data_IF_728943435217
#
_entry.id   IF_728943435217
#
_cell.length_a   1.000
_cell.length_b   1.000
_cell.length_c   1.000
_cell.angle_alpha   90.00
_cell.angle_beta   90.00
_cell.angle_gamma   90.00
#
_symmetry.space_group_name_H-M   'P 1'
#
loop_
_entity.id
_entity.type
_entity.pdbx_description
1 polymer ?
#
# COMPACT_ATOMS: atom_id res chain seq x y z
N UNK A 1 -32.38 22.23 -18.57
CA UNK A 1 -31.21 22.35 -18.74
C UNK A 1 -30.22 22.33 -17.94
N UNK A 2 -29.74 21.37 -17.78
CA UNK A 2 -28.48 21.29 -15.90
C UNK A 2 -26.87 21.61 -17.10
N UNK A 3 -26.76 22.24 -17.02
CA UNK A 3 -24.96 23.59 -17.78
C UNK A 3 -24.86 22.25 -17.05
N UNK A 4 -23.33 21.37 -18.02
CA UNK A 4 -22.75 20.63 -17.51
C UNK A 4 -21.48 21.48 -17.11
N UNK A 5 -21.59 21.50 -15.79
CA UNK A 5 -20.24 22.57 -15.51
C UNK A 5 -18.82 21.46 -15.43
N UNK A 6 -17.82 22.01 -16.71
CA UNK A 6 -16.68 21.75 -17.08
C UNK A 6 -16.03 22.17 -15.93
N UNK A 7 -15.78 21.61 -14.96
CA UNK A 7 -14.50 22.45 -14.23
C UNK A 7 -13.20 22.59 -15.04
N UNK A 8 -11.97 23.56 -14.86
CA UNK A 8 -11.23 23.92 -14.92
C UNK A 8 -9.97 22.28 -15.07
N UNK A 9 -10.70 21.34 -14.61
CA UNK A 9 -9.62 20.33 -14.80
C UNK A 9 -10.27 19.06 -15.20
N UNK A 10 -11.38 19.53 -16.17
CA UNK A 10 -12.36 18.33 -17.41
C UNK A 10 -12.82 17.33 -16.43
N UNK A 11 -12.91 17.14 -15.48
CA UNK A 11 -13.59 16.26 -14.68
C UNK A 11 -15.04 16.29 -14.61
N UNK A 12 -15.41 15.25 -15.15
CA UNK A 12 -16.82 15.38 -15.07
C UNK A 12 -17.73 14.53 -13.94
N UNK A 13 -17.92 15.42 -12.76
CA UNK A 13 -17.97 15.52 -11.52
C UNK A 13 -19.81 15.30 -11.27
N UNK A 14 -20.39 14.08 -11.38
CA UNK A 14 -21.79 13.82 -11.23
C UNK A 14 -22.11 14.93 -10.18
N UNK A 15 -23.41 15.51 -10.60
CA UNK A 15 -24.46 16.79 -10.29
C UNK A 15 -24.04 16.49 -8.47
N UNK A 16 -24.77 15.72 -8.28
CA UNK A 16 -25.07 14.83 -7.32
C UNK A 16 -23.96 15.11 -5.91
N UNK A 17 -23.02 15.24 -6.38
CA UNK A 17 -21.41 15.46 -5.36
C UNK A 17 -21.35 17.23 -5.11
N UNK A 18 -21.71 17.73 -6.25
CA UNK A 18 -21.63 18.87 -6.13
C UNK A 18 -22.43 19.85 -5.44
N UNK A 19 -23.59 19.70 -4.55
CA UNK A 19 -24.21 20.24 -4.01
C UNK A 19 -23.64 19.95 -2.10
N UNK A 20 -22.60 19.85 -1.80
CA UNK A 20 -22.20 19.81 -0.54
C UNK A 20 -22.93 21.36 0.44
N UNK A 21 -22.77 20.91 1.57
CA UNK A 21 -23.28 22.54 2.54
C UNK A 21 -22.55 23.55 2.01
N UNK A 22 -23.20 24.75 1.38
CA UNK A 22 -22.47 26.26 1.39
C UNK A 22 -21.47 26.29 2.55
N UNK A 23 -20.33 26.24 2.71
CA UNK A 23 -19.47 26.41 3.46
C UNK A 23 -19.89 27.84 4.18
N UNK A 24 -19.96 28.20 5.63
CA UNK A 24 -20.28 29.24 6.37
C UNK A 24 -19.29 30.43 5.96
N UNK A 25 -19.36 31.41 5.41
CA UNK A 25 -18.65 32.26 4.85
C UNK A 25 -17.72 33.12 5.68
N UNK A 26 -17.15 32.70 6.80
CA UNK A 26 -16.19 32.75 8.16
C UNK A 26 -15.13 32.09 8.13
N UNK A 27 -15.19 30.51 7.31
CA UNK A 27 -14.46 29.65 7.20
C UNK A 27 -13.53 29.17 5.96
N UNK A 28 -12.45 29.81 5.58
CA UNK A 28 -11.23 29.38 4.76
C UNK A 28 -10.75 28.34 4.82
N UNK A 29 -11.32 26.86 4.35
CA UNK A 29 -10.78 25.82 4.39
C UNK A 29 -9.75 25.38 3.66
N UNK A 30 -9.51 26.33 2.59
CA UNK A 30 -7.86 26.05 2.01
C UNK A 30 -6.59 26.47 2.81
N UNK A 31 -7.14 27.78 4.05
CA UNK A 31 -5.83 28.18 4.87
C UNK A 31 -5.33 26.96 5.74
N UNK A 32 -6.55 26.18 6.31
CA UNK A 32 -6.82 24.77 7.07
C UNK A 32 -5.57 23.86 6.24
N UNK A 33 -6.19 23.56 5.26
CA UNK A 33 -5.27 23.09 3.93
C UNK A 33 -3.60 22.99 3.48
N UNK A 34 -3.43 24.57 4.09
CA UNK A 34 -2.26 24.88 3.89
C UNK A 34 -1.14 24.73 5.49
N UNK A 35 -2.08 25.08 6.33
CA UNK A 35 -1.54 24.42 7.69
C UNK A 35 -0.78 23.26 7.71
N UNK A 36 -1.75 22.16 7.45
CA UNK A 36 -1.88 20.88 7.26
C UNK A 36 -0.54 20.33 6.25
N UNK A 37 -0.56 21.39 4.90
CA UNK A 37 0.78 20.83 4.64
C UNK A 37 2.34 21.35 5.04
N UNK A 38 2.03 22.44 5.41
CA UNK A 38 3.45 22.81 6.11
C UNK A 38 3.98 22.19 7.17
N UNK A 39 2.79 21.73 7.95
CA UNK A 39 3.75 20.76 9.18
C UNK A 39 3.95 19.70 8.45
N UNK A 40 3.55 18.81 7.50
CA UNK A 40 4.43 17.70 6.42
C UNK A 40 5.73 18.23 5.90
N UNK A 41 5.30 19.36 5.37
CA UNK A 41 6.74 20.05 4.50
C UNK A 41 7.57 19.97 5.27
N UNK A 42 7.42 20.21 6.62
CA UNK A 42 8.22 20.89 7.60
C UNK A 42 9.16 22.24 7.50
N UNK A 43 10.38 22.33 8.35
CA UNK A 43 11.24 23.55 8.18
C UNK A 43 12.42 23.29 6.98
N UNK A 44 12.35 22.28 6.40
CA UNK A 44 13.64 21.89 5.77
C UNK A 44 14.19 21.14 6.30
N UNK A 45 14.20 20.84 7.52
CA UNK A 45 14.87 19.43 8.64
C UNK A 45 14.34 18.07 8.13
N UNK A 46 15.38 17.48 7.99
CA UNK A 46 15.36 16.24 7.61
C UNK A 46 14.60 15.03 8.41
N UNK A 47 13.54 15.04 8.17
CA UNK A 47 12.27 14.17 9.19
C UNK A 47 12.66 12.61 9.48
N UNK A 48 13.63 12.00 8.78
CA UNK A 48 13.21 10.51 8.57
C UNK A 48 15.20 10.44 8.96
N UNK A 49 15.16 9.14 9.35
CA UNK A 49 16.71 8.59 9.30
C UNK A 49 16.69 7.34 8.23
N UNK A 50 17.23 7.24 7.72
CA UNK A 50 17.55 6.10 6.60
C UNK A 50 19.03 4.89 7.19
N UNK A 51 18.00 3.59 7.66
CA UNK A 51 18.76 3.09 8.51
C UNK A 51 19.89 2.27 7.34
N UNK A 52 19.84 2.22 5.99
CA UNK A 52 20.60 1.66 5.45
C UNK A 52 22.30 2.78 5.27
N UNK A 53 22.48 3.64 5.90
CA UNK A 53 23.28 4.57 5.97
C UNK A 53 24.01 5.00 7.63
N UNK A 54 23.11 3.72 7.88
CA UNK A 54 23.98 3.86 9.83
C UNK A 54 23.86 2.80 10.37
N UNK A 55 25.04 2.11 10.71
CA UNK A 55 25.43 0.60 11.20
C UNK A 55 24.49 0.51 12.71
N UNK A 56 24.28 1.62 14.01
CA UNK A 56 23.63 1.82 14.47
C UNK A 56 21.87 0.96 14.49
N UNK A 57 21.18 1.35 13.68
CA UNK A 57 20.04 1.39 12.66
C UNK A 57 19.83 0.05 12.09
N UNK A 58 21.12 -0.85 11.47
CA UNK A 58 20.87 -1.55 10.48
C UNK A 58 19.58 -2.83 10.57
N UNK A 59 19.94 -3.03 11.65
CA UNK A 59 18.65 -3.87 12.67
C UNK A 59 17.73 -3.91 12.22
N UNK A 60 16.87 -2.76 11.60
CA UNK A 60 15.46 -2.23 11.19
C UNK A 60 15.65 -2.91 9.67
N UNK A 61 16.43 -3.27 9.38
CA UNK A 61 16.40 -3.71 7.88
C UNK A 61 16.64 -5.70 7.58
N UNK A 62 16.70 -5.49 8.71
CA UNK A 62 16.74 -7.34 8.72
C UNK A 62 16.36 -7.98 8.29
N UNK A 63 15.54 -9.57 7.94
CA UNK A 63 15.14 -9.83 7.65
C UNK A 63 14.49 -10.77 9.03
N UNK A 64 13.57 -10.38 9.98
CA UNK A 64 12.82 -11.25 10.54
C UNK A 64 12.05 -12.87 10.25
N UNK A 65 11.75 -12.77 9.66
CA UNK A 65 10.87 -13.86 9.00
C UNK A 65 12.09 -15.11 8.53
N UNK A 66 13.60 -14.86 8.26
CA UNK A 66 14.27 -15.74 7.77
C UNK A 66 15.40 -15.93 8.80
N UNK A 67 15.08 -17.77 9.52
CA UNK A 67 16.41 -18.05 10.98
C UNK A 67 17.45 -17.45 10.80
N UNK A 68 18.82 -17.21 11.71
CA UNK A 68 19.41 -17.29 11.47
C UNK A 68 20.67 -18.27 11.37
N UNK A 69 21.49 -18.33 10.20
CA UNK A 69 22.45 -19.58 9.73
C UNK A 69 21.63 -20.31 8.63
N UNK A 70 20.61 -19.35 7.93
CA UNK A 70 20.07 -19.99 6.92
C UNK A 70 21.05 -20.48 5.76
N UNK A 71 21.21 -21.19 5.37
CA UNK A 71 22.20 -21.55 4.14
C UNK A 71 21.74 -20.54 3.23
N UNK A 72 22.37 -20.10 2.38
CA UNK A 72 22.27 -18.97 1.15
C UNK A 72 22.48 -20.31 -0.23
N UNK A 73 21.11 -20.13 -0.51
CA UNK A 73 21.23 -21.01 -2.34
C UNK A 73 21.81 -20.57 -3.31
N UNK A 74 22.84 -21.00 -3.30
CA UNK A 74 22.95 -20.19 -5.18
C UNK A 74 22.76 -20.76 -6.38
N UNK A 75 22.00 -20.46 -7.21
CA UNK A 75 21.34 -21.19 -7.89
C UNK A 75 22.64 -21.08 -9.40
N UNK A 76 22.82 -20.11 -9.44
CA UNK A 76 24.06 -19.83 -10.59
C UNK A 76 25.72 -19.48 -9.97
N UNK A 77 26.36 -20.10 -11.32
CA UNK A 77 27.83 -20.14 -11.27
C UNK A 77 27.98 -18.60 -11.35
N UNK A 78 29.09 -18.30 -10.60
CA UNK A 78 29.84 -16.44 -11.18
C UNK A 78 30.32 -17.04 -12.16
N UNK A 79 30.64 -15.80 -13.06
CA UNK A 79 30.89 -15.76 -14.41
C UNK A 79 29.55 -16.59 -15.06
N UNK A 80 28.77 -16.78 -15.00
CA UNK A 80 27.78 -17.58 -16.16
C UNK A 80 26.76 -16.58 -16.73
N UNK A 81 26.31 -16.94 -17.67
CA UNK A 81 25.34 -16.17 -18.49
C UNK A 81 23.82 -16.22 -18.23
N UNK A 82 23.13 -15.71 -18.08
CA UNK A 82 21.58 -16.00 -17.62
C UNK A 82 21.27 -14.81 -18.75
N UNK A 83 19.95 -15.36 -19.78
CA UNK A 83 19.41 -14.56 -20.75
C UNK A 83 18.17 -13.19 -20.39
N UNK A 84 17.83 -13.60 -18.52
CA UNK A 84 16.92 -12.62 -18.48
C UNK A 84 17.36 -12.40 -17.12
N UNK A 85 17.63 -11.27 -15.69
CA UNK A 85 17.65 -11.28 -14.59
C UNK A 85 16.59 -10.09 -14.22
N UNK A 86 15.84 -10.70 -13.58
CA UNK A 86 14.76 -10.41 -13.00
C UNK A 86 15.12 -9.07 -11.55
N UNK A 87 15.14 -7.99 -11.14
CA UNK A 87 15.71 -7.67 -9.74
C UNK A 87 13.81 -7.52 -9.04
N UNK A 88 13.82 -7.98 -7.82
CA UNK A 88 12.91 -8.14 -6.82
C UNK A 88 11.48 -9.03 -6.94
N UNK A 89 11.24 -10.01 -6.25
CA UNK A 89 10.13 -11.09 -6.50
C UNK A 89 8.85 -10.51 -5.61
N UNK A 90 8.59 -9.33 -5.80
CA UNK A 90 7.18 -8.67 -5.71
C UNK A 90 6.06 -9.12 -6.77
N UNK A 91 5.29 -9.18 -6.55
CA UNK A 91 3.96 -9.30 -7.71
C UNK A 91 4.61 -8.39 -9.44
N UNK A 92 5.35 -7.44 -9.19
CA UNK A 92 5.87 -7.01 -10.41
C UNK A 92 6.93 -8.10 -11.61
N UNK A 93 7.98 -8.60 -10.32
CA UNK A 93 8.89 -9.65 -10.55
C UNK A 93 8.39 -11.09 -11.25
N UNK A 94 7.35 -11.15 -10.49
CA UNK A 94 6.77 -12.53 -10.65
C UNK A 94 5.92 -12.14 -12.36
N UNK A 95 4.92 -11.43 -12.32
CA UNK A 95 4.63 -11.24 -13.81
C UNK A 95 5.51 -11.25 -14.62
N UNK A 96 6.65 -10.56 -14.72
CA UNK A 96 7.65 -10.77 -15.90
C UNK A 96 8.12 -11.93 -16.10
N UNK A 97 8.73 -12.99 -14.96
CA UNK A 97 8.57 -14.20 -15.39
C UNK A 97 7.53 -14.98 -16.10
N UNK A 98 5.95 -15.12 -15.24
CA UNK A 98 5.11 -15.67 -16.05
C UNK A 98 4.66 -14.96 -17.64
N UNK A 99 4.86 -14.09 -17.94
CA UNK A 99 4.34 -13.56 -19.03
C UNK A 99 5.61 -13.71 -20.03
N UNK A 100 7.16 -13.84 -19.71
CA UNK A 100 7.98 -14.28 -20.69
C UNK A 100 7.94 -15.78 -20.67
N UNK A 101 7.74 -16.45 -20.02
CA UNK A 101 7.79 -18.32 -19.90
C UNK A 101 6.61 -18.16 -20.96
N UNK A 102 5.36 -17.95 -20.72
CA UNK A 102 3.83 -17.66 -21.63
C UNK A 102 4.11 -17.56 -23.25
N UNK A 103 5.61 -16.48 -23.19
CA UNK A 103 5.87 -16.15 -24.48
C UNK A 103 7.17 -17.54 -25.00
N UNK A 104 7.19 -18.66 -24.35
CA UNK A 104 8.17 -19.45 -25.05
C UNK A 104 9.98 -19.15 -24.38
N UNK A 105 10.10 -18.45 -23.36
CA UNK A 105 11.22 -18.61 -22.40
C UNK A 105 10.92 -19.83 -21.77
N UNK A 106 12.50 -20.36 -21.68
CA UNK A 106 12.56 -20.99 -20.33
C UNK A 106 12.93 -20.97 -19.57
N UNK A 107 12.77 -21.35 -18.23
CA UNK A 107 12.50 -21.39 -16.74
C UNK A 107 13.92 -21.04 -16.40
N UNK A 108 14.73 -21.87 -17.30
CA UNK A 108 16.29 -21.53 -16.74
C UNK A 108 17.04 -20.47 -18.11
N UNK A 109 16.23 -19.70 -18.35
CA UNK A 109 16.59 -18.64 -18.75
C UNK A 109 16.28 -17.19 -18.03
N UNK A 110 15.61 -17.69 -17.03
CA UNK A 110 15.32 -16.28 -16.30
C UNK A 110 15.76 -16.90 -14.88
N UNK A 111 16.46 -15.68 -14.16
CA UNK A 111 16.75 -15.58 -12.66
C UNK A 111 16.42 -14.45 -12.03
N UNK A 112 15.35 -14.72 -10.90
CA UNK A 112 14.83 -13.56 -10.09
C UNK A 112 15.69 -13.69 -8.75
N UNK A 113 16.06 -12.32 -8.84
CA UNK A 113 16.96 -11.62 -7.76
C UNK A 113 16.10 -11.30 -6.31
N UNK A 114 15.90 -11.59 -5.46
CA UNK A 114 15.34 -11.12 -4.51
C UNK A 114 16.33 -10.80 -2.73
N UNK A 115 16.01 -10.04 -1.90
CA UNK A 115 16.77 -9.89 -0.71
C UNK A 115 15.99 -10.28 0.31
N UNK A 116 14.61 -10.79 0.03
CA UNK A 116 13.80 -11.04 0.77
C UNK A 116 14.01 -12.66 0.63
N UNK A 117 13.48 -13.49 2.46
CA UNK A 117 13.94 -14.57 2.33
C UNK A 117 12.53 -15.31 1.55
N UNK A 118 11.49 -15.32 0.77
CA UNK A 118 10.46 -15.41 0.19
C UNK A 118 9.79 -14.36 -0.47
N UNK A 119 8.83 -14.96 -1.86
CA UNK A 119 8.35 -13.69 -2.78
C UNK A 119 7.34 -13.25 -2.11
N UNK A 120 6.55 -12.08 -3.01
CA UNK A 120 5.67 -11.52 -2.32
C UNK A 120 5.54 -9.58 -1.96
N UNK A 121 7.40 -9.17 -2.24
CA UNK A 121 7.35 -8.20 -1.86
C UNK A 121 6.89 -7.32 -0.83
N UNK A 122 6.30 -6.45 -1.10
CA UNK A 122 5.78 -5.58 0.05
C UNK A 122 4.61 -6.64 0.97
N UNK A 123 4.12 -7.35 0.55
CA UNK A 123 3.42 -8.54 1.37
C UNK A 123 4.59 -9.43 1.35
N UNK A 124 5.43 -9.69 1.28
CA UNK A 124 6.27 -10.63 2.12
C UNK A 124 6.71 -9.83 3.42
N UNK A 125 7.27 -8.62 3.55
CA UNK A 125 7.75 -7.69 4.37
C UNK A 125 6.94 -7.19 5.61
N UNK A 126 5.79 -6.74 4.74
CA UNK A 126 4.37 -6.16 5.86
C UNK A 126 3.86 -7.44 6.24
N UNK A 127 3.94 -7.83 7.47
CA UNK A 127 3.36 -8.93 8.33
C UNK A 127 2.37 -8.10 9.63
N UNK A 128 2.29 -6.74 9.51
CA UNK A 128 1.94 -5.81 10.99
C UNK A 128 0.04 -6.46 10.81
N UNK A 129 -0.54 -6.47 12.27
CA UNK A 129 -1.61 -7.04 12.54
C UNK A 129 -2.54 -5.98 11.69
N UNK A 130 -3.73 -7.17 11.21
CA UNK A 130 -4.86 -6.44 10.55
C UNK A 130 -4.54 -6.06 9.20
N UNK A 131 -3.17 -6.41 8.27
CA UNK A 131 -3.25 -5.56 7.60
C UNK A 131 -3.55 -6.41 6.22
N UNK A 132 -4.50 -5.75 5.23
CA UNK A 132 -5.17 -5.90 3.81
C UNK A 132 -4.84 -4.82 3.00
N UNK A 133 -5.13 -5.52 1.57
CA UNK A 133 -5.35 -4.66 0.89
C UNK A 133 -6.04 -3.74 0.98
N UNK A 134 -5.50 -2.58 0.20
CA UNK A 134 -6.88 -1.18 -0.21
C UNK A 134 -7.63 -0.93 -1.21
N UNK A 135 -7.55 -2.13 -2.26
CA UNK A 135 -8.14 -2.00 -3.10
C UNK A 135 -8.44 -3.47 -3.59
N UNK A 136 -9.94 -3.41 -4.40
CA UNK A 136 -10.68 -4.29 -3.84
C UNK A 136 -9.92 -5.81 -4.48
N UNK A 137 -9.85 -7.01 -3.96
CA UNK A 137 -8.52 -8.03 -4.52
C UNK A 137 -9.43 -9.04 -6.08
N UNK A 138 -10.18 -8.43 -6.30
CA UNK A 138 -10.32 -9.38 -7.67
C UNK A 138 -9.90 -8.44 -8.62
N UNK A 139 -9.62 -7.46 -8.96
CA UNK A 139 -8.12 -6.54 -9.31
C UNK A 139 -6.63 -6.46 -9.08
N UNK A 140 -6.53 -6.46 -7.77
CA UNK A 140 -5.76 -6.50 -7.05
C UNK A 140 -4.78 -7.18 -7.58
N UNK A 141 -5.50 -8.96 -6.98
CA UNK A 141 -4.50 -9.90 -6.97
C UNK A 141 -3.88 -10.13 -8.78
N UNK A 142 -2.92 -10.26 -9.41
CA UNK A 142 -2.58 -10.40 -10.36
C UNK A 142 -3.05 -12.07 -10.99
N UNK A 143 -3.00 -12.36 -12.38
CA UNK A 143 -3.20 -13.79 -12.52
C UNK A 143 -4.38 -14.65 -11.97
N UNK A 144 -5.73 -14.19 -11.45
CA UNK A 144 -6.82 -14.74 -10.79
C UNK A 144 -7.14 -15.73 -11.63
N UNK A 145 -7.46 -15.32 -12.77
CA UNK A 145 -8.47 -16.11 -14.06
C UNK A 145 -7.12 -17.33 -14.45
N UNK A 146 -5.82 -16.88 -14.89
CA UNK A 146 -5.27 -18.06 -14.93
C UNK A 146 -4.59 -18.79 -14.16
N UNK A 147 -4.68 -18.46 -12.55
CA UNK A 147 -4.76 -19.65 -11.69
C UNK A 147 -5.78 -20.39 -11.24
N UNK A 148 -7.17 -19.68 -11.68
CA UNK A 148 -8.52 -20.24 -10.89
C UNK A 148 -8.68 -20.01 -9.52
N UNK A 149 -8.23 -18.64 -9.15
CA UNK A 149 -8.30 -18.27 -7.76
C UNK A 149 -9.36 -18.02 -7.53
N UNK A 150 -10.42 -17.77 -6.47
CA UNK A 150 -10.82 -16.96 -5.61
C UNK A 150 -10.63 -16.10 -4.36
N UNK A 151 -10.06 -15.49 -4.33
CA UNK A 151 -9.79 -14.49 -3.31
C UNK A 151 -11.08 -14.52 -2.12
N UNK A 152 -10.78 -14.62 -0.69
CA UNK A 152 -11.66 -15.36 0.57
C UNK A 152 -12.56 -13.79 0.48
N UNK A 153 -12.03 -12.27 -0.03
CA UNK A 153 -12.92 -11.62 0.71
C UNK A 153 -12.62 -10.07 -0.94
N UNK A 154 -13.75 -9.28 -0.79
CA UNK A 154 -13.60 -8.40 -1.49
C UNK A 154 -12.39 -7.14 -1.10
N UNK A 155 -11.55 -7.14 -0.06
CA UNK A 155 -10.36 -6.97 0.32
C UNK A 155 -9.72 -7.83 1.18
N UNK A 156 -8.50 -8.52 0.76
CA UNK A 156 -8.10 -9.92 1.22
C UNK A 156 -6.78 -9.33 2.05
N UNK A 157 -6.64 -10.45 2.93
CA UNK A 157 -5.53 -10.08 4.02
C UNK A 157 -4.02 -10.54 3.26
N UNK A 158 -3.45 -9.89 4.10
CA UNK A 158 -1.92 -9.77 3.91
C UNK A 158 -1.08 -11.17 3.64
N UNK A 159 -1.87 -11.76 4.75
CA UNK A 159 -1.37 -13.04 4.42
C UNK A 159 -2.00 -14.06 3.79
N UNK A 160 -3.00 -13.67 3.53
CA UNK A 160 -4.08 -14.67 1.76
C UNK A 160 -2.90 -13.75 0.37
N UNK A 161 -2.96 -12.73 0.42
CA UNK A 161 -2.18 -11.97 -0.30
C UNK A 161 -0.53 -12.63 -0.72
N UNK A 162 0.19 -12.94 0.45
CA UNK A 162 1.65 -13.63 0.48
C UNK A 162 1.55 -14.72 -0.14
N UNK A 163 0.65 -15.82 0.83
CA UNK A 163 0.47 -17.39 -0.41
C UNK A 163 -0.16 -16.88 -1.17
N UNK A 164 -0.95 -16.19 -1.50
CA UNK A 164 -1.01 -16.63 -3.01
C UNK A 164 0.09 -15.95 -4.32
N UNK A 165 1.06 -15.01 -3.75
CA UNK A 165 2.03 -14.76 -4.49
C UNK A 165 3.15 -15.83 -4.36
N UNK A 166 3.26 -16.51 -3.36
CA UNK A 166 3.99 -17.94 -3.38
C UNK A 166 3.34 -18.68 -4.37
N UNK A 167 2.41 -18.98 -4.37
CA UNK A 167 1.30 -20.15 -5.11
C UNK A 167 1.82 -19.96 -6.85
N UNK A 168 2.13 -18.31 -7.29
CA UNK A 168 2.24 -17.85 -8.43
C UNK A 168 3.33 -18.50 -8.36
N UNK A 169 4.41 -18.01 -7.88
CA UNK A 169 6.41 -18.74 -7.38
C UNK A 169 6.37 -20.40 -7.65
N UNK A 170 5.55 -20.99 -7.27
CA UNK A 170 5.27 -22.31 -7.21
C UNK A 170 4.76 -23.40 -7.98
N UNK A 171 3.76 -22.56 -9.06
CA UNK A 171 3.05 -23.30 -9.70
C UNK A 171 3.37 -23.59 -10.99
N UNK A 172 3.93 -24.62 -11.58
CA UNK A 172 4.98 -25.11 -13.00
C UNK A 172 6.38 -24.18 -13.02
N UNK A 173 6.44 -23.36 -12.76
CA UNK A 173 7.73 -22.50 -12.79
C UNK A 173 8.53 -22.71 -11.90
N UNK A 174 9.68 -23.46 -12.38
CA UNK A 174 11.34 -23.65 -11.08
C UNK A 174 11.46 -21.98 -10.84
N UNK A 175 11.25 -21.84 -10.54
CA UNK A 175 11.36 -20.56 -9.78
C UNK A 175 12.46 -20.45 -8.90
N UNK A 176 14.57 -19.39 -9.26
CA UNK A 176 15.48 -19.70 -8.33
C UNK A 176 15.51 -18.43 -7.85
N UNK A 177 15.48 -18.87 -6.51
CA UNK A 177 15.56 -17.74 -5.38
C UNK A 177 16.79 -17.34 -5.06
N UNK A 178 17.84 -16.43 -5.50
CA UNK A 178 19.07 -16.31 -4.35
C UNK A 178 18.67 -15.64 -3.10
N UNK A 179 18.50 -16.03 -2.25
CA UNK A 179 18.55 -15.82 -1.06
C UNK A 179 19.26 -15.20 -0.39
N UNK A 180 19.66 -13.89 0.48
CA UNK A 180 21.18 -13.90 0.95
C UNK A 180 20.58 -14.40 2.62
N UNK A 181 20.88 -14.99 2.63
CA UNK A 181 21.44 -15.60 4.26
C UNK A 181 21.45 -14.79 5.47
N UNK A 182 20.68 -15.03 6.32
CA UNK A 182 21.04 -13.95 7.69
C UNK A 182 22.61 -14.23 7.93
N UNK A 183 23.11 -13.09 8.56
CA UNK A 183 24.34 -13.84 9.23
C UNK A 183 25.90 -14.37 8.10
N UNK A 184 25.22 -14.69 7.18
CA UNK A 184 26.14 -15.11 6.37
C UNK A 184 27.30 -14.02 5.60
N UNK A 185 29.03 -14.36 5.31
CA UNK A 185 29.77 -13.74 4.54
C UNK A 185 29.17 -13.06 3.25
N UNK A 186 29.55 -11.43 3.27
CA UNK A 186 28.82 -11.30 1.58
C UNK A 186 29.98 -11.88 0.77
N UNK A 187 29.27 -12.20 -0.04
CA UNK A 187 29.39 -13.28 -1.48
C UNK A 187 29.26 -12.22 -2.74
N UNK A 188 30.16 -11.03 -3.15
CA UNK A 188 29.88 -10.59 -4.53
C UNK A 188 29.59 -11.99 -5.80
N UNK A 189 28.83 -11.78 -6.29
CA UNK A 189 28.83 -12.48 -7.84
C UNK A 189 28.81 -12.19 -8.79
N UNK A 190 29.62 -11.90 -9.89
CA UNK A 190 28.92 -11.76 -11.18
C UNK A 190 28.30 -12.77 -11.88
N UNK A 191 27.75 -11.98 -12.39
CA UNK A 191 26.33 -13.01 -13.70
C UNK A 191 26.57 -11.87 -14.88
N UNK A 192 26.39 -12.09 -16.11
CA UNK A 192 26.00 -11.73 -17.35
C UNK A 192 24.46 -12.08 -17.72
N UNK A 193 24.33 -11.07 -18.73
CA UNK A 193 22.61 -10.79 -18.43
C UNK A 193 22.65 -10.22 -20.10
N UNK A 194 21.49 -10.59 -21.14
CA UNK A 194 21.30 -10.14 -22.03
C UNK A 194 20.78 -9.26 -21.46
N UNK A 195 19.17 -9.06 -20.56
CA UNK A 195 18.08 -8.45 -19.76
C UNK A 195 18.40 -8.14 -18.77
N UNK A 196 18.18 -7.20 -18.23
CA UNK A 196 17.94 -6.84 -16.28
C UNK A 196 17.04 -6.06 -16.86
N UNK A 197 15.81 -6.60 -15.91
CA UNK A 197 14.36 -5.82 -15.67
C UNK A 197 14.84 -5.72 -13.76
N UNK A 198 14.21 -3.95 -13.70
CA UNK A 198 14.06 -3.79 -12.57
C UNK A 198 12.73 -3.95 -11.81
N UNK A 199 12.05 -4.82 -11.18
CA UNK A 199 11.04 -4.58 -10.64
C UNK A 199 11.13 -4.66 -8.38
N UNK A 200 12.11 -3.57 -8.41
CA UNK A 200 12.18 -3.55 -6.91
C UNK A 200 11.06 -2.98 -6.30
N UNK A 201 10.18 -2.60 -6.59
CA UNK A 201 8.92 -1.46 -5.83
C UNK A 201 9.85 -0.47 -5.16
N UNK A 202 8.83 -0.03 -4.41
CA UNK A 202 9.35 1.53 -3.65
C UNK A 202 9.18 1.52 -2.42
N UNK A 203 8.11 0.49 -1.61
CA UNK A 203 8.16 0.10 -0.48
C UNK A 203 9.51 -0.51 0.42
N UNK A 204 10.16 -1.04 -0.05
CA UNK A 204 11.26 -2.19 0.77
C UNK A 204 12.07 -1.53 2.09
N UNK A 205 12.62 -0.24 2.13
CA UNK A 205 13.62 0.30 3.09
C UNK A 205 12.54 0.65 3.78
N UNK A 206 12.69 0.65 5.64
CA UNK A 206 12.20 0.99 6.18
C UNK A 206 12.87 2.55 6.07
N UNK A 207 11.80 3.73 7.32
CA UNK A 207 12.44 4.88 7.25
C UNK A 207 11.98 5.35 8.80
N UNK A 208 13.06 5.63 9.41
CA UNK A 208 13.04 6.20 11.00
C UNK A 208 12.70 7.40 11.40
N UNK A 209 12.16 7.99 12.30
CA UNK A 209 11.84 9.24 12.88
C UNK A 209 13.09 9.52 13.35
N UNK A 210 13.42 11.02 12.63
CA UNK A 210 14.18 11.61 13.77
C UNK A 210 13.81 12.35 14.31
N UNK A 211 14.05 11.99 15.65
CA UNK A 211 13.22 12.66 17.15
C UNK A 211 14.40 12.58 18.18
N UNK A 212 14.68 13.33 18.74
CA UNK A 212 15.57 13.70 20.08
C UNK A 212 15.05 12.66 20.65
N UNK A 213 16.52 11.87 21.32
CA UNK A 213 15.97 10.71 22.40
C UNK A 213 16.01 9.24 21.63
N UNK A 214 15.52 9.51 20.53
CA UNK A 214 15.48 7.93 19.46
C UNK A 214 16.81 6.78 19.91
N UNK A 215 17.70 7.12 19.77
CA UNK A 215 18.67 6.46 20.25
C UNK A 215 19.16 5.64 21.64
N UNK A 216 18.42 7.03 22.50
CA UNK A 216 18.42 6.14 23.61
C UNK A 216 17.97 5.68 24.66
N UNK A 217 16.46 5.62 23.90
CA UNK A 217 15.37 4.92 24.50
C UNK A 217 15.66 3.04 24.81
N UNK A 218 15.36 2.67 25.79
CA UNK A 218 15.66 1.35 26.63
C UNK A 218 14.82 0.35 26.57
N UNK A 219 13.67 1.13 25.96
CA UNK A 219 12.46 -0.05 25.77
C UNK A 219 12.49 -0.80 24.52
N UNK A 220 12.23 -1.94 24.67
CA UNK A 220 11.86 -2.76 22.93
C UNK A 220 11.12 -1.94 21.77
N UNK A 221 11.96 -2.20 20.85
CA UNK A 221 11.34 -1.44 19.36
C UNK A 221 11.70 -1.69 17.75
N UNK A 222 10.61 -1.82 17.31
CA UNK A 222 10.71 -2.17 15.60
C UNK A 222 10.07 -1.63 14.79
N UNK A 223 10.19 -1.78 13.65
CA UNK A 223 9.91 -1.13 12.57
C UNK A 223 8.49 -2.04 11.92
N UNK A 224 7.35 -0.94 11.63
CA UNK A 224 5.70 -2.27 11.66
C UNK A 224 5.98 -2.89 10.41
N UNK A 225 7.03 -2.47 9.57
CA UNK A 225 7.10 -3.54 8.09
C UNK A 225 8.38 -4.92 8.57
N UNK A 226 8.89 -4.83 10.00
CA UNK A 226 9.32 -5.84 10.62
C UNK A 226 9.13 -5.96 11.63
N UNK A 227 7.68 -6.96 12.09
CA UNK A 227 6.37 -6.93 12.95
C UNK A 227 7.32 -7.99 14.05
N UNK A 228 7.53 -7.69 15.16
CA UNK A 228 8.06 -8.74 16.14
C UNK A 228 6.77 -9.67 16.85
N UNK A 229 6.23 -10.41 16.21
CA UNK A 229 5.42 -11.40 17.04
C UNK A 229 5.90 -12.15 18.09
N UNK A 230 7.51 -12.56 18.28
CA UNK A 230 8.20 -13.01 19.57
C UNK A 230 7.79 -12.47 19.97
N UNK A 231 8.13 -11.13 20.16
CA UNK A 231 8.16 -10.14 21.40
C UNK A 231 6.43 -9.63 22.00
N UNK A 232 5.50 -9.18 21.01
CA UNK A 232 4.60 -8.94 20.92
C UNK A 232 3.44 -10.37 21.70
N UNK A 233 3.57 -11.41 20.41
CA UNK A 233 2.62 -12.54 21.16
C UNK A 233 1.63 -12.50 19.33
N UNK A 234 1.15 -13.67 18.84
CA UNK A 234 0.37 -13.53 18.08
C UNK A 234 1.02 -14.07 16.70
N UNK A 235 0.31 -13.94 15.60
CA UNK A 235 1.05 -14.20 14.20
C UNK A 235 0.12 -13.40 12.81
N UNK A 236 0.90 -12.95 11.86
CA UNK A 236 0.08 -12.53 10.81
C UNK A 236 -1.36 -13.32 10.36
N UNK A 237 -1.78 -14.45 10.55
CA UNK A 237 -3.40 -14.87 11.08
C UNK A 237 -3.79 -14.97 12.31
N UNK A 238 -3.23 -14.82 12.93
CA UNK A 238 -4.41 -14.40 14.52
C UNK A 238 -2.88 -13.51 15.28
N UNK A 239 -3.78 -12.12 14.93
CA UNK A 239 -2.89 -11.26 15.78
C UNK A 239 -3.51 -10.61 16.77
N UNK A 240 -3.47 -12.35 18.22
CA UNK A 240 -3.54 -11.85 19.34
C UNK A 240 -2.24 -11.39 20.09
N UNK A 241 -2.54 -10.28 20.00
CA UNK A 241 -0.60 -9.67 20.57
C UNK A 241 -0.80 -9.61 22.10
N UNK A 242 -1.02 -10.50 22.91
CA UNK A 242 -1.42 -11.72 23.96
C UNK A 242 0.32 -10.72 25.50
N UNK A 243 1.35 -11.13 24.06
CA UNK A 243 2.45 -10.72 25.56
C UNK A 243 2.47 -8.93 25.78
N UNK A 244 1.60 -8.24 25.28
CA UNK A 244 1.04 -6.93 24.78
C UNK A 244 0.29 -6.15 26.45
N UNK A 245 -0.13 -7.34 27.20
CA UNK A 245 -1.42 -7.14 28.42
C UNK A 245 -0.66 -6.16 29.21
N UNK A 246 0.35 -5.90 29.50
CA UNK A 246 1.06 -5.66 31.06
C UNK A 246 2.16 -4.21 30.13
N UNK A 247 2.18 -4.27 28.93
CA UNK A 247 3.16 -2.89 28.52
C UNK A 247 1.74 -1.79 28.20
N UNK A 248 2.85 -1.26 28.29
CA UNK A 248 2.53 0.90 27.70
C UNK A 248 3.35 0.53 26.03
N UNK A 249 2.40 0.97 25.28
CA UNK A 249 2.86 0.80 23.61
C UNK A 249 3.07 2.12 23.27
N UNK A 250 3.88 2.57 22.29
CA UNK A 250 4.10 3.82 21.86
C UNK A 250 4.15 3.94 20.23
N UNK A 251 2.87 4.25 19.82
CA UNK A 251 2.64 3.99 18.30
C UNK A 251 3.26 5.27 17.23
N UNK A 252 4.38 5.49 16.40
CA UNK A 252 4.87 6.89 15.70
C UNK A 252 3.90 6.81 14.32
N UNK A 253 3.31 7.77 14.00
CA UNK A 253 2.54 7.51 13.12
C UNK A 253 0.64 7.18 12.99
N UNK A 254 0.31 7.90 11.89
CA UNK A 254 -0.94 7.90 12.10
C UNK A 254 -1.12 7.25 10.45
N UNK A 255 -0.67 6.74 9.68
CA UNK A 255 -0.45 6.28 8.21
C UNK A 255 -1.48 5.29 7.83
N UNK A 256 -1.67 4.72 6.34
CA UNK A 256 -2.22 3.00 6.37
C UNK A 256 -1.94 2.14 7.08
N UNK A 257 -0.57 2.09 7.79
CA UNK A 257 -0.43 0.84 8.61
C UNK A 257 -0.76 0.79 9.91
N UNK A 258 -0.62 2.44 10.61
CA UNK A 258 -1.48 2.75 11.69
C UNK A 258 -2.80 1.76 11.78
N UNK A 259 -3.79 2.58 10.57
CA UNK A 259 -5.43 2.51 10.17
C UNK A 259 -5.44 0.99 10.90
N UNK A 260 -4.68 0.09 10.06
CA UNK A 260 -5.07 -1.33 10.10
C UNK A 260 -4.72 -2.09 11.65
N UNK A 261 -3.33 -1.67 12.06
CA UNK A 261 -2.62 -2.28 13.47
C UNK A 261 -3.20 -1.60 14.40
N UNK A 262 -3.32 -0.43 14.76
CA UNK A 262 -3.70 0.39 16.17
C UNK A 262 -4.88 -0.01 16.61
N UNK A 263 -6.32 -0.71 15.76
CA UNK A 263 -7.28 -1.13 16.58
C UNK A 263 -6.29 -2.67 17.51
N UNK A 264 -6.02 -3.66 16.81
CA UNK A 264 -5.23 -4.50 17.64
C UNK A 264 -4.56 -4.25 18.90
N UNK A 265 -3.26 -3.53 18.69
CA UNK A 265 -2.81 -2.74 19.96
C UNK A 265 -3.75 -2.27 21.22
N UNK A 266 -5.12 -1.13 20.37
CA UNK A 266 -5.35 -0.88 21.58
C UNK A 266 -6.48 -1.93 21.80
N UNK A 267 -6.98 -3.14 21.85
CA UNK A 267 -7.36 -4.74 22.14
C UNK A 267 -6.47 -5.13 23.34
N UNK A 268 -5.50 -4.85 22.63
CA UNK A 268 -4.30 -6.28 23.75
C UNK A 268 -3.39 -5.43 24.98
N UNK A 269 -3.09 -3.79 24.62
CA UNK A 269 -2.14 -3.44 25.07
C UNK A 269 -2.38 -2.88 26.27
N UNK A 270 -1.63 -2.60 27.28
CA UNK A 270 -1.82 -1.96 28.66
C UNK A 270 -2.71 -0.61 28.82
N UNK A 271 -1.57 0.20 27.83
CA UNK A 271 -1.82 1.48 27.70
C UNK A 271 -1.13 1.54 26.15
N UNK A 272 -1.96 2.73 25.03
CA UNK A 272 -1.09 2.78 23.84
C UNK A 272 -1.37 4.31 23.60
N UNK A 273 -0.18 4.65 23.25
CA UNK A 273 0.41 6.13 22.83
C UNK A 273 0.17 6.29 21.60
N UNK A 274 -0.38 7.18 21.03
CA UNK A 274 -0.16 7.54 19.27
C UNK A 274 0.53 8.79 18.96
N UNK A 275 1.30 8.64 18.59
CA UNK A 275 2.09 10.13 17.78
C UNK A 275 1.73 10.50 16.26
N UNK A 276 0.88 11.04 16.47
CA UNK A 276 0.59 11.90 14.76
C UNK A 276 1.02 13.03 14.71
N UNK A 277 1.83 13.16 13.76
CA UNK A 277 1.97 15.05 12.58
C UNK A 277 0.91 15.66 12.20
N UNK A 278 0.11 14.87 11.29
CA UNK A 278 -1.14 15.47 10.87
C UNK A 278 -1.97 14.26 10.71
N UNK A 279 -3.54 14.07 11.05
CA UNK A 279 -4.14 13.22 10.42
C UNK A 279 -4.28 12.71 9.15
N UNK A 280 -4.76 11.00 9.05
CA UNK A 280 -4.98 10.37 8.03
C UNK A 280 -6.38 10.50 7.95
N UNK A 281 -6.67 10.32 6.67
CA UNK A 281 -8.20 10.36 5.68
C UNK A 281 -8.75 9.10 6.07
N UNK A 282 -9.58 8.65 6.81
CA UNK A 282 -9.78 7.31 6.56
C UNK A 282 -11.60 6.80 6.02
N UNK A 283 -11.43 6.57 5.64
CA UNK A 283 -12.55 6.50 4.95
C UNK A 283 -13.32 4.81 5.11
N UNK A 284 -14.80 4.41 4.66
CA UNK A 284 -15.02 3.01 4.71
C UNK A 284 -14.72 2.16 3.90
N UNK A 285 -14.22 1.43 4.01
CA UNK A 285 -14.02 -0.32 3.04
C UNK A 285 -15.49 -1.05 2.28
N UNK A 286 -16.46 -1.37 3.73
CA UNK A 286 -16.97 -2.07 3.91
C UNK A 286 -16.68 -3.95 3.48
N UNK A 287 -15.65 -4.22 4.03
CA UNK A 287 -14.91 -5.20 3.96
C UNK A 287 -15.98 -6.41 3.79
N UNK A 288 -16.41 -7.65 3.34
CA UNK A 288 -17.07 -8.74 3.18
C UNK A 288 -16.16 -9.73 2.31
N UNK A 289 -16.94 -10.90 3.15
CA UNK A 289 -16.40 -12.34 2.37
C UNK A 289 -16.70 -12.45 0.85
N UNK A 290 -16.39 -12.65 0.25
CA UNK A 290 -16.69 -13.69 -1.60
C UNK A 290 -17.32 -14.36 -1.18
N UNK A 291 -18.80 -14.23 -1.25
CA UNK A 291 -19.76 -15.03 -1.76
C UNK A 291 -19.73 -15.80 -2.92
N UNK A 292 -19.50 -17.44 -3.21
CA UNK A 292 -18.69 -18.33 -4.24
C UNK A 292 -20.23 -17.88 -5.44
N UNK A 293 -21.75 -17.88 -5.44
CA UNK A 293 -22.32 -17.85 -5.69
C UNK A 293 -22.06 -16.30 -7.29
N UNK A 294 -22.22 -15.59 -6.45
CA UNK A 294 -22.07 -14.31 -6.64
C UNK A 294 -20.47 -13.90 -7.45
N UNK A 295 -19.64 -14.88 -6.99
CA UNK A 295 -18.41 -14.66 -7.46
C UNK A 295 -18.54 -15.11 -9.11
N UNK A 296 -19.45 -16.28 -9.43
CA UNK A 296 -19.67 -17.23 -10.67
C UNK A 296 -20.45 -16.20 -11.51
N UNK A 297 -21.70 -15.92 -10.41
CA UNK A 297 -22.35 -15.14 -11.90
C UNK A 297 -21.81 -13.25 -12.06
N UNK A 298 -21.40 -12.80 -11.03
CA UNK A 298 -21.28 -11.52 -11.36
C UNK A 298 -19.98 -11.00 -11.53
N UNK A 299 -19.04 -11.39 -11.15
CA UNK A 299 -17.57 -11.43 -11.57
C UNK A 299 -16.88 -12.71 -12.44
N UNK A 300 -16.29 -13.22 -11.76
CA UNK A 300 -15.63 -14.52 -13.27
C UNK A 300 -16.85 -15.23 -14.24
N UNK A 301 -17.49 -14.48 -15.03
CA UNK A 301 -18.48 -14.54 -15.78
C UNK A 301 -17.73 -15.34 -16.86
N UNK A 302 -16.95 -15.14 -17.46
CA UNK A 302 -16.15 -15.64 -18.58
C UNK A 302 -14.90 -15.31 -18.90
N UNK A 303 -14.16 -15.45 -20.02
CA UNK A 303 -12.29 -15.00 -20.57
C UNK A 303 -12.41 -14.14 -20.34
N UNK A 304 -11.53 -13.05 -19.89
CA UNK A 304 -11.10 -11.78 -19.99
C UNK A 304 -11.85 -10.80 -18.86
N UNK A 305 -12.61 -11.50 -17.68
CA UNK A 305 -13.17 -10.78 -16.88
C UNK A 305 -12.08 -10.25 -16.22
N UNK A 306 -11.48 -10.73 -15.25
CA UNK A 306 -10.51 -9.99 -14.62
C UNK A 306 -9.48 -8.51 -15.25
N UNK A 307 -9.51 -8.97 -16.76
CA UNK A 307 -8.98 -7.49 -17.64
C UNK A 307 -10.21 -6.39 -18.13
N UNK A 308 -11.43 -7.18 -18.14
CA UNK A 308 -12.55 -6.18 -18.36
C UNK A 308 -12.55 -5.63 -16.66
N UNK A 309 -12.50 -5.92 -15.55
CA UNK A 309 -12.79 -5.65 -14.12
C UNK A 309 -12.04 -4.69 -14.51
N UNK A 310 -10.56 -5.15 -14.34
CA UNK A 310 -9.36 -4.20 -14.12
C UNK A 310 -9.50 -2.42 -14.78
N UNK A 311 -9.93 -2.61 -16.34
CA UNK A 311 -9.94 -1.64 -17.36
C UNK A 311 -10.91 -0.95 -16.90
N UNK A 312 -12.57 -1.22 -16.57
CA UNK A 312 -13.56 -0.44 -15.79
C UNK A 312 -12.53 0.21 -14.61
N UNK A 313 -12.24 -0.20 -13.64
CA UNK A 313 -11.76 0.59 -12.50
C UNK A 313 -10.77 1.30 -12.58
N UNK A 314 -10.09 1.44 -13.71
CA UNK A 314 -8.69 2.22 -14.36
C UNK A 314 -9.32 3.28 -15.37
N UNK A 315 -10.75 3.19 -16.02
CA UNK A 315 -11.46 4.08 -15.98
C UNK A 315 -12.08 5.02 -14.94
N UNK A 316 -12.32 4.84 -14.31
CA UNK A 316 -13.06 5.93 -13.29
C UNK A 316 -11.87 6.41 -12.45
N UNK A 317 -10.74 5.77 -11.99
CA UNK A 317 -9.72 5.82 -11.05
C UNK A 317 -8.41 7.38 -12.13
N UNK A 318 -8.47 6.81 -13.39
CA UNK A 318 -7.64 7.21 -14.38
C UNK A 318 -8.36 8.55 -15.03
N UNK A 319 -9.90 9.01 -14.71
CA UNK A 319 -10.49 10.00 -15.14
C UNK A 319 -10.47 10.21 -16.76
N UNK A 320 -10.75 8.73 -17.66
CA UNK A 320 -11.08 8.73 -19.05
C UNK A 320 -12.10 9.43 -19.52
N UNK A 321 -12.10 9.74 -20.29
CA UNK A 321 -13.26 10.87 -21.00
C UNK A 321 -14.32 10.11 -21.41
N UNK A 322 -14.23 9.10 -21.45
CA UNK A 322 -15.59 8.04 -21.57
C UNK A 322 -15.71 7.33 -20.48
N UNK A 323 -16.46 6.82 -19.31
CA UNK A 323 -16.70 6.18 -18.32
C UNK A 323 -17.23 5.32 -18.34
N UNK A 324 -17.18 3.95 -18.36
CA UNK A 324 -18.12 2.57 -18.65
C UNK A 324 -19.70 2.76 -17.53
N UNK A 325 -20.89 2.91 -18.01
CA UNK A 325 -21.93 2.97 -17.80
C UNK A 325 -22.43 2.12 -16.63
N UNK A 326 -21.84 1.63 -16.60
CA UNK A 326 -21.24 0.51 -14.49
C UNK A 326 -20.20 0.60 -13.92
N UNK A 327 -20.38 0.98 -12.68
CA UNK A 327 -18.86 0.84 -11.89
C UNK A 327 -18.71 -0.72 -11.37
N UNK A 328 -18.04 -1.48 -11.87
CA UNK A 328 -18.31 -2.98 -11.50
C UNK A 328 -17.53 -2.77 -9.76
N UNK A 329 -16.74 -1.97 -9.90
CA UNK A 329 -15.90 -2.61 -8.36
C UNK A 329 -16.75 -1.46 -6.76
N UNK A 330 -17.16 0.01 -7.25
CA UNK A 330 -18.26 0.56 -6.59
C UNK A 330 -17.61 0.81 -5.16
N UNK A 331 -16.77 1.60 -5.11
CA UNK A 331 -15.83 1.35 -3.79
C UNK A 331 -15.51 3.31 -3.24
N UNK A 332 -14.87 3.17 -2.81
CA UNK A 332 -14.49 4.76 -2.53
C UNK A 332 -13.54 5.07 -3.55
N UNK A 333 -12.62 4.51 -4.09
CA UNK A 333 -11.43 4.41 -4.77
C UNK A 333 -12.38 5.07 -6.32
N UNK A 334 -12.95 4.59 -6.82
CA UNK A 334 -13.26 4.79 -7.88
C UNK A 334 -14.60 6.06 -7.87
N UNK A 335 -14.95 6.85 -6.19
CA UNK A 335 -15.66 7.58 -5.85
C UNK A 335 -15.08 9.11 -5.83
N UNK A 336 -13.39 8.37 -5.74
CA UNK A 336 -12.08 10.16 -5.42
C UNK A 336 -12.02 10.49 -6.34
N UNK A 337 -12.73 11.58 -7.08
CA UNK A 337 -12.46 12.26 -8.07
C UNK A 337 -11.71 13.29 -7.65
N UNK A 338 -10.68 13.64 -6.83
CA UNK A 338 -9.66 14.28 -6.46
C UNK A 338 -8.37 13.65 -7.09
N UNK A 339 -8.93 12.38 -6.71
CA UNK A 339 -7.19 11.84 -7.37
C UNK A 339 -7.44 11.17 -8.72
N UNK A 340 -8.53 11.09 -9.32
CA UNK A 340 -8.76 10.89 -10.55
C UNK A 340 -8.55 11.98 -11.37
N UNK A 341 -8.36 13.43 -10.44
CA UNK A 341 -8.19 14.43 -11.91
C UNK A 341 -6.83 14.14 -11.55
N UNK A 342 -6.18 14.19 -10.51
CA UNK A 342 -4.60 13.89 -10.08
C UNK A 342 -3.70 13.08 -10.89
N UNK A 343 -4.58 12.18 -11.14
CA UNK A 343 -3.86 10.93 -11.66
C UNK A 343 -3.96 11.01 -13.39
N UNK A 344 -5.32 11.23 -13.68
CA UNK A 344 -5.78 10.95 -15.13
C UNK A 344 -6.26 12.28 -16.03
N UNK A 345 -5.86 13.25 -15.23
CA UNK A 345 -5.66 14.87 -15.98
C UNK A 345 -5.40 14.54 -17.41
N UNK A 346 -5.86 14.52 -18.74
CA UNK A 346 -5.29 14.64 -20.04
C UNK A 346 -4.32 16.64 -20.05
N UNK A 347 -4.44 17.38 -19.15
CA UNK A 347 -3.87 18.64 -19.26
C UNK A 347 -2.49 18.82 -18.79
N UNK A 348 -1.56 19.50 -19.53
CA UNK A 348 -0.62 20.05 -19.10
C UNK A 348 -0.60 20.78 -18.19
N UNK A 349 -0.44 20.77 -17.14
CA UNK A 349 -0.54 21.53 -16.11
C UNK A 349 1.24 22.82 -16.07
N UNK A 350 0.63 24.06 -16.46
CA UNK A 350 1.91 24.75 -16.59
C UNK A 350 2.51 25.66 -15.25
N UNK A 351 3.50 26.12 -15.01
CA UNK A 351 4.02 26.29 -13.47
C UNK A 351 3.29 27.56 -13.20
N UNK A 352 2.70 28.58 -13.91
CA UNK A 352 1.92 29.77 -13.97
C UNK A 352 0.09 29.39 -13.57
N UNK A 353 -0.36 27.99 -13.92
CA UNK A 353 -1.87 27.51 -13.68
C UNK A 353 -1.70 26.62 -12.30
N UNK A 354 -0.13 26.38 -12.09
CA UNK A 354 -0.11 25.22 -10.89
C UNK A 354 -1.21 25.20 -9.64
N UNK A 355 -1.38 26.62 -9.24
CA UNK A 355 -1.87 27.64 -7.82
C UNK A 355 -3.67 27.13 -8.17
N UNK A 356 -4.07 27.23 -9.38
CA UNK A 356 -5.84 27.43 -9.66
C UNK A 356 -6.10 25.56 -9.56
N UNK A 357 -4.85 25.13 -10.55
CA UNK A 357 -5.23 23.45 -10.19
C UNK A 357 -5.06 22.86 -9.18
N UNK A 358 -4.53 23.05 -7.97
CA UNK A 358 -4.29 22.52 -6.67
C UNK A 358 -5.37 23.24 -6.33
N UNK A 359 -5.84 24.22 -6.43
CA UNK A 359 -6.92 24.91 -5.97
C UNK A 359 -8.53 24.20 -6.25
N UNK A 360 -8.55 24.13 -7.65
CA UNK A 360 -9.47 22.72 -8.09
C UNK A 360 -9.43 21.49 -7.24
N UNK A 361 -8.38 20.79 -7.47
CA UNK A 361 -8.28 19.63 -6.91
C UNK A 361 -8.74 19.86 -5.51
N UNK A 362 -8.43 20.72 -4.47
CA UNK A 362 -9.09 20.57 -3.21
C UNK A 362 -10.48 21.15 -3.09
N UNK A 363 -11.50 21.84 -4.19
CA UNK A 363 -12.30 22.51 -4.30
C UNK A 363 -13.28 20.48 -4.69
N UNK A 364 -12.76 19.82 -5.13
CA UNK A 364 -13.61 18.65 -5.54
C UNK A 364 -13.43 18.55 -4.58
N UNK A 365 -12.02 17.82 -3.53
CA UNK A 365 -12.09 16.89 -2.51
C UNK A 365 -12.86 17.13 -1.72
N UNK A 366 -13.07 18.37 -1.18
CA UNK A 366 -13.79 19.15 0.01
C UNK A 366 -15.48 18.21 0.29
N UNK A 367 -16.20 17.68 -0.47
CA UNK A 367 -17.19 17.37 -0.09
C UNK A 367 -17.07 15.88 0.62
N UNK A 368 -15.76 15.46 -0.03
CA UNK A 368 -15.39 14.24 0.27
C UNK A 368 -15.12 13.84 1.66
N UNK A 369 -14.08 14.75 2.00
CA UNK A 369 -13.56 15.01 3.08
C UNK A 369 -14.14 15.67 4.19
N UNK A 370 -15.09 16.29 4.14
CA UNK A 370 -16.35 16.96 5.10
C UNK A 370 -16.75 15.80 5.58
N UNK A 371 -17.38 14.93 4.49
CA UNK A 371 -17.89 13.60 4.76
C UNK A 371 -17.24 12.53 5.95
N UNK A 372 -15.69 12.85 5.70
CA UNK A 372 -15.21 12.08 6.15
C UNK A 372 -14.61 12.51 7.42
N UNK A 373 -14.68 14.14 7.94
CA UNK A 373 -14.78 15.02 8.81
C UNK A 373 -15.86 14.60 9.76
N UNK A 374 -16.99 15.13 9.60
CA UNK A 374 -18.03 14.70 10.22
C UNK A 374 -18.68 13.24 10.72
N UNK A 375 -17.71 12.80 10.28
CA UNK A 375 -17.60 10.86 10.68
C UNK A 375 -16.93 10.74 12.20
N UNK A 376 -15.52 11.23 11.91
CA UNK A 376 -15.02 11.58 12.89
C UNK A 376 -15.99 12.09 14.26
N UNK A 377 -16.45 13.39 14.34
CA UNK A 377 -16.99 14.38 15.08
C UNK A 377 -18.26 13.38 15.47
N UNK A 378 -18.91 12.37 15.15
CA UNK A 378 -19.96 11.52 15.43
C UNK A 378 -19.52 10.17 15.88
N UNK A 379 -18.14 9.71 15.86
CA UNK A 379 -17.43 8.30 15.98
C UNK A 379 -16.71 8.62 17.11
N UNK A 380 -16.07 10.03 17.46
CA UNK A 380 -15.20 10.01 18.53
C UNK A 380 -16.18 10.77 19.85
N UNK A 381 -16.01 10.42 21.10
CA UNK A 381 -16.65 11.06 22.18
C UNK A 381 -15.75 12.62 22.83
N UNK A 382 -14.88 12.08 22.84
CA UNK A 382 -14.04 13.63 23.21
C UNK A 382 -13.77 14.22 21.95
N UNK A 383 -14.66 15.67 21.72
CA UNK A 383 -14.61 16.50 20.90
C UNK A 383 -12.84 16.82 20.23
N UNK A 384 -12.53 17.36 21.45
CA UNK A 384 -11.11 18.00 21.22
C UNK A 384 -10.06 16.64 20.00
N UNK A 385 -10.50 15.62 20.67
CA UNK A 385 -10.18 14.52 19.94
C UNK A 385 -10.27 14.13 18.81
N UNK A 386 -11.77 14.37 18.24
CA UNK A 386 -12.47 14.24 17.39
C UNK A 386 -11.73 15.38 15.94
N UNK A 387 -11.53 16.74 17.16
CA UNK A 387 -10.88 17.30 15.81
C UNK A 387 -9.59 17.23 15.48
N UNK A 388 -8.68 16.88 16.59
CA UNK A 388 -7.37 16.47 16.14
C UNK A 388 -7.40 15.43 15.41
N UNK A 389 -8.16 14.56 14.91
CA UNK A 389 -8.29 13.48 14.34
C UNK A 389 -8.96 13.89 12.26
N UNK A 390 -8.97 15.03 12.18
CA UNK A 390 -9.76 15.47 11.22
C UNK A 390 -8.73 15.59 9.89
N UNK A 391 -8.27 14.89 9.15
CA UNK A 391 -8.09 14.86 7.81
C UNK A 391 -8.24 16.19 7.01
N UNK A 392 -7.15 17.14 6.82
CA UNK A 392 -6.91 18.38 5.76
C UNK A 392 -5.52 18.25 5.17
N UNK A 393 -6.05 17.35 4.04
CA UNK A 393 -5.41 17.54 3.09
C UNK A 393 -6.12 16.55 1.54
N UNK A 394 -6.49 16.39 0.18
CA UNK A 394 -6.82 15.71 -0.71
C UNK A 394 -6.19 14.02 -0.54
#
# INVERSE_FOLDING_TARGET
MAEEIVDAVGVNVPAQDLNGPQVAASFNYMDRYGEERDKRLGTGVRQYIDPSKSDQYKHFLEDPWVEKGTPFNRPVEANSHIKTIIVGGGFGGLLFAVRMIQKGFSVDDILIVEPAGGFGGTWYWNRYPGLMCDTESYIYLPLLEEMGYMPTRKYASGSEIRKYAESIATKDWKTVIVEKGKGTPKVEVSVCADYVLFASGVLANAKLPQVEGFDTFKGHSFHTARWDYAYTGGSPEEPDLTKLKDKRVAYIGTGATAIQSVPHLAKWSKELYIFQRTPSAVDRRDNRDTDPAKWKSEVATGEGWQRERSRNFHAFIGNAPEKPAVDLVDDEWTKMWSYSALCGSPRTVTMDGLGEYVKSLHEIDYPRSDRVRKRCEKSVRDQATAKALQAWYP
#
